data_IF_152417932508
#
_entry.id   IF_152417932508
#
_cell.length_a   1.000
_cell.length_b   1.000
_cell.length_c   1.000
_cell.angle_alpha   90.00
_cell.angle_beta   90.00
_cell.angle_gamma   90.00
#
_symmetry.space_group_name_H-M   'P 1'
#
loop_
_entity.id
_entity.type
_entity.pdbx_description
1 polymer ?
#
# COMPACT_ATOMS: atom_id res chain seq x y z
N UNK A 1 70.49 -2.21 14.95
CA UNK A 1 70.89 -1.43 13.90
C UNK A 1 70.62 -1.34 12.42
N UNK A 2 69.69 -1.28 12.09
CA UNK A 2 69.52 -0.32 10.85
C UNK A 2 69.32 -1.46 9.33
N UNK A 3 68.12 -1.48 8.73
CA UNK A 3 67.25 -0.05 8.47
C UNK A 3 66.38 -0.52 7.36
N UNK A 4 65.20 0.00 7.15
CA UNK A 4 64.17 0.08 5.81
C UNK A 4 65.11 -0.12 4.61
N UNK A 5 64.57 -0.62 3.42
CA UNK A 5 64.03 0.17 2.45
C UNK A 5 62.91 -0.70 1.25
N UNK A 6 61.82 0.44 1.31
CA UNK A 6 60.71 0.12 0.59
C UNK A 6 61.01 0.23 -1.06
N UNK A 7 60.20 -0.59 -1.56
CA UNK A 7 59.81 -0.62 -2.90
C UNK A 7 58.27 -1.07 -3.05
N UNK A 8 57.64 -0.29 -3.79
CA UNK A 8 57.38 0.80 -4.63
C UNK A 8 56.49 -0.17 -5.79
N UNK A 9 55.46 -0.31 -6.33
CA UNK A 9 55.05 -0.24 -6.91
C UNK A 9 53.64 0.39 -7.47
N UNK A 10 53.39 0.91 -8.04
CA UNK A 10 52.79 2.54 -8.73
C UNK A 10 51.27 2.75 -8.35
N UNK A 11 50.82 3.14 -8.39
CA UNK A 11 49.52 3.99 -8.54
C UNK A 11 49.09 3.74 -9.79
N UNK A 12 47.74 2.43 -9.72
CA UNK A 12 47.09 2.62 -11.67
C UNK A 12 46.17 3.65 -11.48
N UNK A 13 46.31 3.88 -12.55
CA UNK A 13 46.02 5.29 -13.52
C UNK A 13 44.00 5.23 -13.51
N UNK A 14 43.59 6.51 -12.70
CA UNK A 14 42.72 7.26 -12.83
C UNK A 14 41.57 6.74 -14.33
N UNK A 15 41.01 5.82 -13.97
CA UNK A 15 40.04 6.05 -15.73
C UNK A 15 39.23 6.67 -15.69
N UNK A 16 38.92 7.53 -16.70
CA UNK A 16 37.55 8.78 -15.89
C UNK A 16 36.95 7.74 -15.54
N UNK A 17 36.22 8.78 -14.51
CA UNK A 17 34.88 8.21 -13.54
C UNK A 17 33.88 8.58 -14.09
N UNK A 18 33.04 7.40 -14.66
CA UNK A 18 31.57 7.48 -15.38
C UNK A 18 30.91 7.10 -14.23
N UNK A 19 30.10 8.04 -14.10
CA UNK A 19 29.22 8.77 -12.93
C UNK A 19 27.97 7.56 -12.77
N UNK A 20 28.77 6.02 -13.54
CA UNK A 20 27.42 4.96 -13.40
C UNK A 20 28.16 3.74 -13.07
N UNK A 21 29.28 3.46 -13.35
CA UNK A 21 29.70 2.08 -13.12
C UNK A 21 30.78 2.44 -11.35
N UNK A 22 29.82 1.82 -10.23
CA UNK A 22 30.52 2.03 -8.91
C UNK A 22 31.12 0.41 -9.18
N UNK A 23 32.27 0.34 -8.87
CA UNK A 23 32.94 -0.83 -8.63
C UNK A 23 32.53 -2.33 -7.96
N UNK A 24 31.63 -3.47 -8.31
CA UNK A 24 31.30 -4.65 -7.56
C UNK A 24 32.61 -5.10 -6.58
N UNK A 25 31.88 -5.16 -4.98
CA UNK A 25 33.07 -5.26 -4.25
C UNK A 25 33.85 -7.09 -4.36
N UNK A 26 34.92 -7.08 -4.52
CA UNK A 26 35.54 -8.40 -4.51
C UNK A 26 35.42 -9.51 -3.02
N UNK A 27 35.43 -10.85 -3.31
CA UNK A 27 34.85 -11.56 -2.13
C UNK A 27 35.63 -11.08 -0.83
N UNK A 28 36.80 -10.83 -0.94
CA UNK A 28 37.25 -10.21 0.56
C UNK A 28 36.81 -8.51 1.09
N UNK A 29 36.86 -7.86 0.25
CA UNK A 29 35.95 -6.75 0.43
C UNK A 29 34.55 -6.62 0.82
N UNK A 30 33.78 -7.30 0.00
CA UNK A 30 32.69 -8.10 0.62
C UNK A 30 32.50 -8.65 2.03
N UNK A 31 33.71 -9.50 2.58
CA UNK A 31 33.48 -9.92 3.99
C UNK A 31 34.50 -9.10 4.72
N UNK A 32 35.09 -8.00 4.64
CA UNK A 32 35.53 -6.73 5.27
C UNK A 32 35.16 -5.95 5.44
N UNK A 33 34.06 -5.40 4.07
CA UNK A 33 33.68 -3.64 4.51
C UNK A 33 32.43 -3.69 5.14
N UNK A 34 32.35 -2.91 6.10
CA UNK A 34 30.87 -2.79 6.93
C UNK A 34 29.55 -2.69 6.00
N UNK A 35 28.93 -3.24 5.86
CA UNK A 35 27.40 -3.30 5.14
C UNK A 35 26.74 -2.03 5.81
N UNK A 36 26.46 -0.75 4.68
CA UNK A 36 25.43 -0.06 4.76
C UNK A 36 24.81 -0.33 4.07
N UNK A 37 22.75 0.10 4.47
CA UNK A 37 22.03 0.41 3.54
C UNK A 37 21.60 1.16 2.53
N UNK A 38 21.82 1.06 1.47
CA UNK A 38 21.84 1.71 0.65
C UNK A 38 20.28 3.21 1.03
N UNK A 39 20.06 4.05 -0.34
CA UNK A 39 19.36 5.40 -0.24
C UNK A 39 18.08 4.74 -0.80
N UNK A 40 16.65 5.07 0.24
CA UNK A 40 15.54 4.44 -0.62
C UNK A 40 15.03 5.82 -1.65
N UNK A 41 14.68 5.14 -2.74
CA UNK A 41 14.50 6.43 -3.93
C UNK A 41 13.43 7.00 -3.18
N UNK A 42 13.05 8.12 -3.26
CA UNK A 42 11.90 9.13 -3.22
C UNK A 42 10.35 8.79 -3.57
N UNK A 43 10.48 7.99 -4.42
CA UNK A 43 9.21 7.04 -5.37
C UNK A 43 8.76 6.34 -4.31
N UNK A 44 9.96 5.33 -3.78
CA UNK A 44 9.15 4.38 -3.11
C UNK A 44 8.43 4.87 -1.56
N UNK A 45 9.35 5.64 -0.96
CA UNK A 45 8.54 6.33 0.33
C UNK A 45 7.07 6.95 -0.18
N UNK A 46 6.91 7.65 -1.24
CA UNK A 46 4.99 7.97 -1.97
C UNK A 46 4.29 6.45 -1.97
N UNK A 47 4.89 6.06 -2.60
CA UNK A 47 4.24 4.61 -2.42
C UNK A 47 3.91 4.03 -0.62
N UNK A 48 5.01 4.37 0.12
CA UNK A 48 4.54 3.45 1.50
C UNK A 48 3.44 4.49 2.18
N UNK A 49 3.43 6.09 1.56
CA UNK A 49 2.30 6.45 2.01
C UNK A 49 1.26 6.61 1.98
N UNK A 50 1.35 6.54 0.65
CA UNK A 50 -0.29 5.55 -0.19
C UNK A 50 -0.75 4.54 0.57
N UNK A 51 0.13 3.53 0.51
CA UNK A 51 -0.39 1.69 1.37
C UNK A 51 -0.82 2.59 2.96
N UNK A 52 0.28 3.42 3.37
CA UNK A 52 -0.63 3.58 5.03
C UNK A 52 -2.18 4.19 4.69
N UNK A 53 -1.94 5.26 3.32
CA UNK A 53 -3.40 6.05 3.75
C UNK A 53 -4.46 4.91 3.29
N UNK A 54 -4.53 3.97 2.24
CA UNK A 54 -4.95 3.21 1.80
C UNK A 54 -5.72 2.10 3.54
N UNK A 55 -5.20 1.51 3.82
CA UNK A 55 -4.50 0.84 5.34
C UNK A 55 -5.39 1.85 6.24
N UNK A 56 -5.21 2.96 6.64
CA UNK A 56 -6.12 3.41 7.74
C UNK A 56 -7.18 3.34 7.56
N UNK A 57 -7.65 4.15 6.21
CA UNK A 57 -9.03 4.13 5.33
C UNK A 57 -9.88 2.45 5.71
N UNK A 58 -9.12 1.42 5.19
CA UNK A 58 -9.51 0.63 5.31
C UNK A 58 -10.07 -0.07 6.61
N UNK A 59 -8.84 0.17 7.79
CA UNK A 59 -9.18 0.11 9.13
C UNK A 59 -10.45 0.69 9.63
N UNK A 60 -10.46 1.74 9.27
CA UNK A 60 -11.11 3.19 9.64
C UNK A 60 -12.59 2.69 9.04
N UNK A 61 -12.74 2.54 8.41
CA UNK A 61 -14.39 1.85 7.76
C UNK A 61 -14.98 0.64 8.36
N UNK A 62 -13.75 -0.23 8.12
CA UNK A 62 -14.13 -1.75 8.84
C UNK A 62 -14.57 -1.93 10.22
N UNK A 63 -13.68 -1.08 11.10
CA UNK A 63 -14.01 -1.28 12.78
C UNK A 63 -15.76 -0.73 12.50
N UNK A 64 -16.04 0.40 12.05
CA UNK A 64 -17.28 0.97 12.02
C UNK A 64 -18.51 0.45 11.58
N UNK A 65 -18.46 -0.94 10.69
CA UNK A 65 -19.78 -1.22 9.72
C UNK A 65 -20.13 -2.46 10.93
N UNK A 66 -19.95 -2.59 11.70
CA UNK A 66 -20.91 -3.95 12.70
C UNK A 66 -21.58 -2.79 13.41
N UNK A 67 -21.42 -2.03 14.61
CA UNK A 67 -21.99 -1.02 14.62
C UNK A 67 -23.42 -0.16 13.91
N UNK A 68 -22.31 0.41 12.75
CA UNK A 68 -23.70 1.46 11.87
C UNK A 68 -24.80 0.61 11.34
N UNK A 69 -24.63 -1.47 11.12
CA UNK A 69 -25.02 -1.64 10.47
C UNK A 69 -26.60 -2.48 11.14
N UNK A 70 -25.62 -2.46 12.57
CA UNK A 70 -26.44 -3.14 13.96
C UNK A 70 -27.43 -2.46 14.66
N UNK A 71 -27.03 -1.13 14.47
CA UNK A 71 -27.86 -0.57 15.58
C UNK A 71 -28.86 0.45 14.96
N UNK A 72 -29.73 1.21 15.40
CA UNK A 72 -30.38 2.05 15.19
C UNK A 72 -29.14 3.96 15.27
N UNK A 73 -29.97 4.75 14.75
CA UNK A 73 -30.12 6.28 14.93
C UNK A 73 -29.60 6.15 16.47
N UNK A 74 -28.58 6.91 16.77
CA UNK A 74 -28.63 6.87 18.28
C UNK A 74 -30.00 8.55 18.64
N UNK A 75 -30.92 7.92 19.49
CA UNK A 75 -31.49 9.29 20.37
C UNK A 75 -30.61 9.90 21.48
N UNK A 76 -30.98 10.99 22.09
CA UNK A 76 -30.57 11.61 22.65
C UNK A 76 -29.85 10.87 24.21
N UNK A 77 -30.72 9.67 24.55
CA UNK A 77 -30.13 9.03 25.96
C UNK A 77 -29.31 7.55 25.27
N UNK A 78 -29.39 7.69 23.92
CA UNK A 78 -28.81 6.29 23.90
C UNK A 78 -26.82 6.05 23.61
N UNK A 79 -26.31 5.56 24.15
CA UNK A 79 -25.02 5.21 24.14
C UNK A 79 -24.02 4.69 23.02
N UNK A 80 -25.16 3.79 22.21
CA UNK A 80 -24.60 3.26 21.33
C UNK A 80 -24.74 3.97 19.89
N UNK A 81 -23.57 4.14 19.29
CA UNK A 81 -23.50 4.64 17.65
C UNK A 81 -24.39 3.76 16.77
N UNK A 82 -24.85 4.01 16.05
CA UNK A 82 -25.36 3.37 14.68
C UNK A 82 -26.76 4.22 13.71
N UNK A 83 -26.92 3.55 12.71
CA UNK A 83 -27.85 3.90 12.03
C UNK A 83 -29.31 3.08 11.36
N UNK A 84 -28.56 1.93 11.10
CA UNK A 84 -29.44 0.88 9.71
C UNK A 84 -30.62 0.24 10.72
N UNK A 85 -29.93 -0.34 11.44
CA UNK A 85 -31.00 -0.99 12.65
C UNK A 85 -31.16 -2.16 12.00
N UNK A 86 -30.20 -2.43 11.15
CA UNK A 86 -30.44 -4.21 10.82
C UNK A 86 -30.27 -5.75 11.74
N UNK A 87 -29.56 -5.70 12.98
CA UNK A 87 -29.81 -6.34 13.86
C UNK A 87 -28.12 -7.08 13.29
N UNK A 88 -28.07 -7.82 14.35
CA UNK A 88 -26.52 -8.61 14.46
C UNK A 88 -26.22 -9.26 13.78
N UNK A 89 -26.86 -10.34 13.17
CA UNK A 89 -26.82 -11.12 12.40
C UNK A 89 -26.32 -10.61 10.79
N UNK A 90 -27.35 -9.56 10.09
CA UNK A 90 -27.16 -8.80 9.01
C UNK A 90 -25.78 -7.69 9.35
N UNK A 91 -25.44 -7.47 10.46
CA UNK A 91 -24.33 -6.75 10.54
C UNK A 91 -22.89 -7.79 10.43
N UNK A 92 -22.77 -9.03 11.19
CA UNK A 92 -21.75 -9.71 10.92
C UNK A 92 -21.76 -10.13 9.80
N UNK A 93 -22.58 -10.34 9.05
CA UNK A 93 -22.55 -11.28 7.56
C UNK A 93 -22.08 -10.12 6.49
N UNK A 94 -22.38 -8.98 6.72
CA UNK A 94 -21.75 -7.73 5.87
C UNK A 94 -20.52 -7.30 5.81
N UNK A 95 -20.08 -7.64 6.65
CA UNK A 95 -18.56 -7.82 7.66
C UNK A 95 -17.75 -8.30 7.46
N UNK A 96 -18.06 -9.55 7.30
CA UNK A 96 -17.41 -10.81 6.97
C UNK A 96 -17.03 -10.50 5.22
N UNK A 97 -18.48 -10.56 4.64
CA UNK A 97 -18.88 -10.20 3.14
C UNK A 97 -17.93 -9.58 2.57
N UNK A 98 -17.60 -8.59 3.31
CA UNK A 98 -16.51 -7.22 2.86
C UNK A 98 -15.29 -7.91 3.38
N UNK A 99 -14.94 -8.59 4.29
CA UNK A 99 -13.40 -9.10 4.66
C UNK A 99 -12.96 -10.02 3.31
N UNK A 100 -14.13 -11.10 3.16
CA UNK A 100 -13.63 -11.88 2.58
C UNK A 100 -13.49 -11.13 0.99
N UNK A 101 -14.30 -10.70 0.58
CA UNK A 101 -14.39 -9.96 -0.71
C UNK A 101 -13.07 -9.44 -0.72
N UNK A 102 -12.91 -8.72 0.38
CA UNK A 102 -11.10 -7.76 -0.13
C UNK A 102 -10.06 -8.35 0.08
N UNK A 103 -10.11 -9.61 0.59
CA UNK A 103 -8.78 -10.64 0.16
C UNK A 103 -9.46 -11.76 -0.95
N UNK A 104 -10.32 -12.11 -1.69
CA UNK A 104 -10.33 -12.61 -3.07
C UNK A 104 -10.14 -11.70 -3.91
N UNK A 105 -10.43 -10.54 -3.90
CA UNK A 105 -10.72 -9.14 -5.38
C UNK A 105 -8.69 -8.82 -5.92
N UNK A 106 -7.98 -9.24 -4.63
CA UNK A 106 -6.16 -8.77 -5.38
C UNK A 106 -6.33 -10.27 -5.95
N UNK A 107 -6.96 -11.16 -6.40
CA UNK A 107 -6.47 -12.20 -7.38
C UNK A 107 -7.33 -11.65 -8.66
N UNK A 108 -7.71 -10.80 -9.08
CA UNK A 108 -8.71 -10.02 -9.93
C UNK A 108 -8.06 -9.52 -10.22
N UNK A 109 -7.33 -8.44 -9.46
CA UNK A 109 -6.84 -7.26 -9.03
C UNK A 109 -5.33 -7.38 -9.87
N UNK A 110 -5.00 -8.46 -9.71
CA UNK A 110 -3.49 -9.07 -10.28
C UNK A 110 -3.56 -9.11 -11.54
N UNK A 111 -4.56 -9.99 -11.71
CA UNK A 111 -4.98 -10.59 -13.40
C UNK A 111 -4.49 -9.60 -14.37
N UNK A 112 -5.93 -8.31 -13.79
CA UNK A 112 -6.22 -7.54 -14.93
C UNK A 112 -4.85 -6.39 -14.93
N UNK A 113 -4.17 -6.33 -13.78
CA UNK A 113 -3.00 -5.38 -14.19
C UNK A 113 -1.71 -6.22 -14.93
N UNK A 114 -1.74 -7.66 -14.75
CA UNK A 114 -0.60 -8.58 -15.99
C UNK A 114 -1.12 -9.18 -17.22
N UNK A 115 -2.70 -8.45 -17.41
CA UNK A 115 -3.16 -8.57 -19.07
C UNK A 115 -3.50 -7.28 -20.07
N UNK A 116 -3.96 -6.34 -18.77
CA UNK A 116 -4.58 -5.15 -19.80
C UNK A 116 -3.72 -3.67 -19.51
N UNK A 117 -3.24 -3.66 -18.25
CA UNK A 117 -2.83 -1.74 -18.37
C UNK A 117 -1.33 -1.81 -17.58
N UNK A 118 -1.19 -3.02 -17.00
CA UNK A 118 0.23 -2.64 -16.36
C UNK A 118 0.05 -2.07 -14.68
N UNK A 119 1.12 -2.75 -14.34
CA UNK A 119 0.57 -2.15 -12.47
C UNK A 119 0.65 -1.16 -12.11
N UNK A 120 1.29 0.08 -12.65
CA UNK A 120 1.10 1.77 -12.24
C UNK A 120 -0.47 2.48 -12.54
N UNK A 121 -0.77 1.71 -13.97
CA UNK A 121 -2.00 2.32 -14.02
C UNK A 121 -3.02 1.75 -13.27
N UNK A 122 -3.18 0.27 -13.37
CA UNK A 122 -3.66 -0.48 -12.51
C UNK A 122 -4.09 -0.03 -10.49
N UNK A 123 -3.01 0.68 -10.45
CA UNK A 123 -3.06 0.86 -9.29
C UNK A 123 -3.92 2.46 -8.98
N UNK A 124 -3.76 3.21 -9.82
CA UNK A 124 -4.32 4.79 -9.91
C UNK A 124 -5.20 4.50 -10.33
N UNK A 125 -5.99 3.48 -11.07
CA UNK A 125 -7.78 3.46 -11.21
C UNK A 125 -7.95 3.00 -10.21
N UNK A 126 -7.07 1.82 -9.47
CA UNK A 126 -7.91 1.10 -7.95
C UNK A 126 -7.97 2.44 -7.36
N UNK A 127 -6.85 3.24 -7.10
CA UNK A 127 -7.05 4.49 -5.79
C UNK A 127 -8.40 5.27 -5.75
N UNK A 128 -8.78 5.63 -7.74
CA UNK A 128 -9.64 6.41 -7.67
C UNK A 128 -10.86 5.75 -7.39
N UNK A 129 -11.16 4.19 -7.81
CA UNK A 129 -12.18 3.89 -7.79
C UNK A 129 -12.37 3.05 -5.92
N UNK A 130 -11.39 3.45 -4.66
CA UNK A 130 -11.73 3.57 -3.56
C UNK A 130 -11.96 4.28 -3.15
N UNK A 131 -11.64 5.83 -3.78
CA UNK A 131 -12.26 6.93 -2.76
C UNK A 131 -13.36 6.84 -3.61
N UNK A 132 -13.67 6.72 -4.78
CA UNK A 132 -15.34 6.64 -5.22
C UNK A 132 -16.64 5.90 -4.20
N UNK A 133 -15.92 4.71 -3.75
CA UNK A 133 -16.21 3.52 -3.10
C UNK A 133 -16.58 4.48 -1.73
N UNK A 134 -15.75 5.43 -1.11
CA UNK A 134 -15.42 6.31 0.58
C UNK A 134 -16.58 7.40 -0.06
N UNK A 135 -16.69 8.07 -1.05
CA UNK A 135 -17.26 8.98 -1.36
C UNK A 135 -18.86 8.41 -1.52
N UNK A 136 -19.08 7.63 -2.03
CA UNK A 136 -20.49 6.97 -2.26
C UNK A 136 -20.91 6.08 -0.73
N UNK A 137 -20.05 5.58 0.35
CA UNK A 137 -20.17 5.75 1.70
C UNK A 137 -20.73 6.70 2.26
N UNK A 138 -19.77 7.88 2.51
CA UNK A 138 -20.07 8.97 3.15
C UNK A 138 -21.45 9.58 2.86
N UNK A 139 -21.54 10.17 1.39
CA UNK A 139 -22.84 10.44 1.06
C UNK A 139 -23.84 10.06 1.30
N UNK A 140 -24.04 8.34 1.30
CA UNK A 140 -24.76 7.83 1.41
C UNK A 140 -25.34 7.32 3.26
N UNK A 141 -24.72 7.72 3.99
CA UNK A 141 -24.23 7.89 5.12
C UNK A 141 -24.88 9.05 6.29
N UNK A 142 -24.84 10.27 5.19
CA UNK A 142 -25.32 11.49 6.04
C UNK A 142 -26.72 11.71 5.92
N UNK A 143 -27.28 12.13 7.79
CA UNK A 143 -28.60 12.30 8.46
C UNK A 143 -29.51 12.08 7.11
N UNK A 144 -29.75 12.84 5.81
CA UNK A 144 -30.74 12.95 5.00
C UNK A 144 -30.70 11.73 3.76
N UNK A 145 -29.72 11.07 4.13
CA UNK A 145 -29.93 9.99 3.15
C UNK A 145 -30.25 8.98 4.25
N UNK A 146 -30.27 8.76 5.20
CA UNK A 146 -30.44 7.41 6.16
C UNK A 146 -31.90 7.79 6.04
N UNK A 147 -32.71 8.94 6.32
CA UNK A 147 -34.01 8.92 6.78
C UNK A 147 -35.12 8.58 5.24
N UNK A 148 -34.19 8.95 4.13
CA UNK A 148 -34.78 8.33 2.95
C UNK A 148 -34.90 7.05 2.45
N UNK A 149 -34.16 5.96 3.46
CA UNK A 149 -33.57 5.04 3.35
C UNK A 149 -32.70 4.54 2.49
N UNK A 150 -31.61 5.56 1.93
CA UNK A 150 -30.88 4.86 0.73
C UNK A 150 -29.47 4.49 1.41
N UNK A 151 -29.06 4.61 2.23
CA UNK A 151 -28.13 3.95 3.37
C UNK A 151 -27.80 2.85 3.28
N UNK A 152 -28.89 1.65 2.83
CA UNK A 152 -28.42 0.06 3.03
C UNK A 152 -27.85 -0.11 2.08
N UNK A 153 -28.74 -0.05 1.02
CA UNK A 153 -28.29 -0.02 -0.25
C UNK A 153 -27.07 0.45 -1.38
N UNK A 154 -27.11 1.62 -0.44
CA UNK A 154 -25.76 2.62 -0.90
C UNK A 154 -24.38 2.15 -0.03
N UNK A 155 -24.34 1.68 1.18
CA UNK A 155 -23.50 0.67 1.81
C UNK A 155 -23.09 -0.67 1.12
N UNK A 156 -23.76 -1.36 0.54
CA UNK A 156 -23.48 -2.48 0.07
C UNK A 156 -22.75 -1.79 -1.69
N UNK A 157 -23.15 -1.08 -2.24
CA UNK A 157 -22.74 -0.53 -3.15
C UNK A 157 -21.02 -0.18 -3.09
N UNK A 158 -21.38 0.22 -2.21
CA UNK A 158 -20.07 1.22 -1.26
C UNK A 158 -19.19 -0.13 -0.85
N UNK A 159 -19.53 -1.10 -0.58
CA UNK A 159 -18.71 -1.90 -0.06
C UNK A 159 -17.74 -2.91 -1.17
N UNK A 160 -18.80 -3.45 -2.44
CA UNK A 160 -18.29 -3.74 -3.71
C UNK A 160 -17.39 -3.17 -4.05
N UNK A 161 -17.72 -1.40 -4.53
CA UNK A 161 -16.68 -0.91 -5.08
C UNK A 161 -15.35 -1.06 -4.37
N UNK A 162 -15.47 -0.29 -2.99
CA UNK A 162 -14.66 -0.54 -2.08
C UNK A 162 -13.45 -2.18 -1.93
N UNK A 163 -13.89 -3.06 -1.93
CA UNK A 163 -13.62 -4.32 -2.31
C UNK A 163 -12.73 -4.54 -3.71
N UNK A 164 -13.32 -3.76 -5.18
CA UNK A 164 -12.24 -3.54 -6.24
C UNK A 164 -11.65 -2.91 -6.12
N UNK A 165 -11.68 -1.73 -5.24
CA UNK A 165 -10.20 -0.64 -5.31
C UNK A 165 -9.31 -1.13 -4.54
N UNK A 166 -9.72 -2.05 -3.24
CA UNK A 166 -8.70 -2.58 -2.30
C UNK A 166 -8.02 -3.21 -3.11
N UNK A 167 -8.65 -4.52 -4.34
CA UNK A 167 -7.95 -5.54 -4.62
C UNK A 167 -6.25 -5.19 -5.45
N UNK A 168 -7.22 -3.97 -6.25
CA UNK A 168 -6.08 -3.57 -7.38
C UNK A 168 -4.99 -2.71 -6.71
N UNK A 169 -4.98 -2.25 -5.65
CA UNK A 169 -4.16 -1.95 -4.97
C UNK A 169 -2.94 -2.67 -4.23
N UNK A 170 -3.82 -3.57 -3.83
CA UNK A 170 -3.10 -4.34 -2.73
C UNK A 170 -2.23 -5.51 -3.65
N UNK A 171 -2.46 -6.05 -5.05
CA UNK A 171 -1.44 -6.36 -5.62
C UNK A 171 -0.57 -6.40 -6.55
N UNK A 172 -0.86 -5.16 -6.31
CA UNK A 172 0.32 -4.15 -7.58
C UNK A 172 1.53 -3.37 -6.71
N UNK A 173 0.97 -2.87 -5.38
CA UNK A 173 1.78 -1.79 -4.56
C UNK A 173 3.12 -2.59 -4.56
N UNK A 174 2.90 -3.96 -4.07
CA UNK A 174 4.13 -4.49 -3.33
C UNK A 174 5.41 -4.46 -4.55
N UNK A 175 5.07 -5.17 -5.84
CA UNK A 175 5.68 -5.26 -7.20
C UNK A 175 6.05 -4.22 -7.63
N UNK A 176 5.61 -3.11 -7.40
CA UNK A 176 5.67 -1.49 -8.15
C UNK A 176 6.95 -1.35 -7.26
N UNK A 177 6.22 -1.43 -5.42
CA UNK A 177 7.63 -0.65 -4.77
C UNK A 177 9.26 -1.46 -5.03
N UNK A 178 9.14 -2.64 -5.25
CA UNK A 178 10.28 -3.55 -5.62
C UNK A 178 10.96 -2.99 -6.94
N UNK A 179 9.96 -2.54 -8.05
CA UNK A 179 10.39 -2.35 -9.40
C UNK A 179 11.07 -0.72 -9.21
N UNK A 180 11.07 0.07 -8.22
CA UNK A 180 11.72 1.00 -8.06
C UNK A 180 12.66 1.02 -7.31
N UNK A 181 13.45 0.06 -6.66
CA UNK A 181 14.40 -0.66 -5.94
C UNK A 181 15.39 -1.18 -7.01
N UNK A 182 15.98 -0.15 -8.32
CA UNK A 182 16.64 -0.72 -9.39
C UNK A 182 18.46 -1.08 -9.10
N UNK A 183 18.54 -0.79 -7.66
CA UNK A 183 19.94 -1.27 -7.47
C UNK A 183 19.79 -3.26 -6.88
N UNK A 184 20.29 -3.63 -7.99
CA UNK A 184 20.45 -4.98 -7.09
C UNK A 184 21.94 -5.40 -7.05
N UNK A 185 22.78 -4.87 -7.46
CA UNK A 185 24.65 -5.02 -6.86
C UNK A 185 24.85 -4.55 -5.81
N UNK A 186 25.80 -5.18 -4.89
CA UNK A 186 26.24 -3.99 -3.39
C UNK A 186 27.47 -3.51 -4.36
N UNK A 187 27.80 -1.98 -3.77
CA UNK A 187 29.06 -0.90 -4.62
C UNK A 187 29.38 -0.82 -3.47
N UNK A 188 30.67 -0.39 -3.46
CA UNK A 188 31.86 0.11 -2.75
C UNK A 188 31.50 1.58 -2.74
N UNK A 189 30.71 2.12 -1.16
CA UNK A 189 30.37 3.76 -1.78
C UNK A 189 31.83 4.42 -1.08
N UNK A 190 32.46 4.57 -1.80
CA UNK A 190 33.66 5.52 -1.85
C UNK A 190 32.91 7.15 -0.97
N UNK A 191 34.44 7.52 0.03
CA UNK A 191 34.42 8.55 0.93
C UNK A 191 34.06 9.83 0.35
#
# INVERSE_FOLDING_TARGET
MESNTATGAEPKITEPIDEFHEPEPTAEELSTLEHISDRIPIAVWLIVICELCERFAFYGISGLFQNYIQFPLPTANDTQPGALNRGQQTATALTMFFRFFAYITPIVGAILADQFWGKYKTIIVSCVVYMAGLVILLLTSIPPSIDKGVAFPGLIIAMVILGFGTGGVKSNVSPLMAEQYSRTKSIIKGN
#
